data_IF_555439016266
#
_entry.id   IF_555439016266
#
_cell.length_a   1.000
_cell.length_b   1.000
_cell.length_c   1.000
_cell.angle_alpha   90.00
_cell.angle_beta   90.00
_cell.angle_gamma   90.00
#
_symmetry.space_group_name_H-M   'P 1'
#
loop_
_entity.id
_entity.type
_entity.pdbx_description
1 polymer ?
#
# COMPACT_ATOMS: atom_id res chain seq x y z
N UNK A 1 -10.86 -3.77 0.02
CA UNK A 1 -10.23 -3.14 -0.78
C UNK A 1 -9.96 -3.75 -2.34
N UNK A 2 -9.56 -4.99 -2.51
CA UNK A 2 -9.56 -5.88 -3.44
C UNK A 2 -8.41 -5.45 -3.70
N UNK A 3 -6.80 -5.16 -3.69
CA UNK A 3 -5.54 -4.80 -4.52
C UNK A 3 -4.67 -6.00 -3.94
N UNK A 4 -3.95 -6.29 -4.59
CA UNK A 4 -2.93 -7.39 -4.38
C UNK A 4 -1.86 -6.64 -3.82
N UNK A 5 -1.15 -7.17 -2.92
CA UNK A 5 -0.12 -6.78 -1.51
C UNK A 5 0.46 -7.63 -2.00
N UNK A 6 1.78 -8.26 -1.45
CA UNK A 6 2.77 -8.91 -1.84
C UNK A 6 4.38 -8.53 -0.78
N UNK A 7 4.65 -9.29 0.05
CA UNK A 7 5.48 -8.62 0.96
C UNK A 7 5.99 -9.52 2.43
N UNK A 8 6.62 -9.12 3.23
CA UNK A 8 6.19 -9.38 4.07
C UNK A 8 5.42 -8.50 5.47
N UNK A 9 4.76 -8.95 6.69
CA UNK A 9 3.97 -7.88 7.19
C UNK A 9 5.01 -7.16 8.17
N UNK A 10 6.11 -7.68 8.17
CA UNK A 10 7.04 -6.86 9.03
C UNK A 10 8.19 -5.61 8.09
N UNK A 11 7.86 -5.98 6.84
CA UNK A 11 8.80 -4.87 6.21
C UNK A 11 8.25 -3.11 6.25
N UNK A 12 8.47 -2.28 6.68
CA UNK A 12 8.39 -1.24 6.72
C UNK A 12 7.73 -0.48 4.67
N UNK A 13 8.06 -1.25 3.99
CA UNK A 13 7.82 -1.44 2.32
C UNK A 13 6.36 -2.15 1.97
N UNK A 14 5.41 -1.83 2.00
CA UNK A 14 3.92 -2.31 1.68
C UNK A 14 4.09 -2.41 -0.31
N UNK A 15 4.80 -3.26 -1.06
CA UNK A 15 4.12 -3.00 -2.25
C UNK A 15 2.82 -3.19 -2.59
N UNK A 16 2.18 -2.75 -3.28
CA UNK A 16 0.79 -3.04 -3.97
C UNK A 16 0.93 -2.82 -5.81
N UNK A 17 0.47 -4.58 -6.29
CA UNK A 17 0.75 -4.93 -7.73
C UNK A 17 -0.42 -4.06 -8.65
N UNK A 18 0.70 -3.19 -9.36
CA UNK A 18 -0.60 -2.95 -10.95
C UNK A 18 -0.80 -3.26 -12.05
N UNK A 19 0.43 -4.40 -12.35
CA UNK A 19 0.45 -5.47 -13.35
C UNK A 19 0.67 -4.46 -15.21
N UNK A 20 -0.13 -3.66 -15.01
CA UNK A 20 -0.15 -3.00 -16.28
C UNK A 20 0.62 -1.68 -15.73
N UNK A 21 1.46 -1.83 -17.22
CA UNK A 21 2.35 -0.79 -17.09
C UNK A 21 2.21 0.65 -17.50
N UNK A 22 1.07 1.31 -18.35
CA UNK A 22 -0.06 1.82 -18.92
C UNK A 22 -0.36 2.22 -17.54
N UNK A 23 -0.58 1.61 -16.35
CA UNK A 23 -1.68 2.35 -15.78
C UNK A 23 -0.38 2.78 -14.51
N UNK A 24 0.95 2.43 -14.48
CA UNK A 24 1.82 3.26 -13.30
C UNK A 24 1.48 4.49 -13.49
N UNK A 25 1.96 5.38 -14.76
CA UNK A 25 2.15 6.70 -14.23
C UNK A 25 0.70 7.49 -14.41
N UNK A 26 -0.41 6.71 -14.57
CA UNK A 26 -1.96 7.34 -14.31
C UNK A 26 -1.73 7.36 -12.65
N UNK A 27 -1.67 5.95 -12.33
CA UNK A 27 -1.36 6.01 -10.54
C UNK A 27 -1.03 7.33 -10.03
N UNK A 28 0.35 7.31 -10.27
CA UNK A 28 1.20 8.12 -10.11
C UNK A 28 0.60 9.37 -10.02
N UNK A 29 -0.22 10.19 -10.87
CA UNK A 29 -0.72 11.59 -11.07
C UNK A 29 -2.04 11.58 -10.52
N UNK A 30 -2.45 10.58 -10.39
CA UNK A 30 -3.90 10.39 -9.67
C UNK A 30 -3.62 10.81 -8.23
N UNK A 31 -2.93 9.85 -7.87
CA UNK A 31 -2.16 9.89 -6.36
C UNK A 31 -2.08 11.27 -6.14
N UNK A 32 -0.97 11.79 -6.48
CA UNK A 32 -0.14 13.14 -6.28
C UNK A 32 -1.74 14.45 -6.59
N UNK A 33 -2.19 14.48 -7.27
CA UNK A 33 -3.81 15.23 -7.53
C UNK A 33 -4.67 15.27 -5.92
N UNK A 34 -4.28 14.35 -5.29
CA UNK A 34 -5.18 14.03 -3.99
C UNK A 34 -4.10 14.10 -2.96
N UNK A 35 -2.50 14.94 -3.43
CA UNK A 35 -1.48 15.00 -1.92
C UNK A 35 -1.01 14.03 -1.37
N UNK A 36 -1.48 12.84 -2.12
CA UNK A 36 -0.32 11.44 -1.99
C UNK A 36 1.02 11.06 -2.57
N UNK A 37 1.84 11.36 -1.94
CA UNK A 37 3.10 10.94 -2.77
C UNK A 37 3.43 9.31 -2.51
N UNK A 38 3.25 9.16 -3.56
CA UNK A 38 3.90 7.41 -3.82
C UNK A 38 4.91 7.27 -5.14
N UNK A 39 5.53 6.23 -4.81
CA UNK A 39 6.52 5.55 -5.66
C UNK A 39 6.13 4.83 -6.35
N UNK A 40 5.84 4.71 -7.31
CA UNK A 40 5.38 3.84 -8.40
C UNK A 40 6.79 3.21 -9.85
N UNK A 41 6.36 2.23 -9.51
CA UNK A 41 7.93 1.35 -9.82
C UNK A 41 7.50 0.90 -11.46
N UNK A 42 8.54 0.58 -12.11
CA UNK A 42 7.60 -0.42 -14.03
C UNK A 42 9.51 -0.71 -14.12
N UNK A 43 9.45 -1.10 -15.20
CA UNK A 43 10.62 -1.44 -16.04
C UNK A 43 11.60 -0.27 -16.28
N UNK A 44 13.15 -0.42 -16.00
CA UNK A 44 14.02 -1.28 -16.13
C UNK A 44 14.20 -1.67 -14.75
N UNK A 45 13.42 -1.11 -13.12
CA UNK A 45 13.51 -1.35 -12.29
C UNK A 45 12.75 -2.52 -11.35
N UNK A 46 12.24 -3.53 -12.15
CA UNK A 46 11.37 -4.26 -12.11
C UNK A 46 10.82 -5.22 -13.48
N UNK A 47 10.61 -6.26 -13.75
CA UNK A 47 10.01 -6.86 -14.93
C UNK A 47 8.84 -6.19 -15.41
N UNK A 48 8.60 -6.32 -16.61
CA UNK A 48 6.84 -5.78 -16.95
C UNK A 48 5.88 -6.09 -16.23
N UNK A 49 5.51 -7.37 -16.27
CA UNK A 49 5.09 -7.74 -15.47
C UNK A 49 4.35 -7.59 -14.64
N UNK A 50 5.43 -7.15 -13.54
CA UNK A 50 5.93 -6.87 -11.92
C UNK A 50 5.45 -5.48 -11.78
N UNK A 51 4.96 -4.82 -12.54
CA UNK A 51 4.84 -3.00 -12.41
C UNK A 51 4.36 -3.10 -10.97
N UNK A 52 4.37 -2.10 -9.96
CA UNK A 52 4.13 -1.47 -8.63
C UNK A 52 4.03 -0.77 -7.80
N UNK A 53 3.27 0.18 -7.03
CA UNK A 53 3.69 0.91 -6.18
C UNK A 53 3.97 0.78 -5.21
N UNK A 54 5.40 1.64 -4.56
CA UNK A 54 5.79 1.01 -3.26
C UNK A 54 5.38 2.18 -2.20
N UNK A 55 4.59 1.60 -1.11
CA UNK A 55 4.09 2.59 -0.14
C UNK A 55 5.75 2.87 1.19
N UNK A 56 6.26 3.49 1.07
CA UNK A 56 7.03 3.48 2.39
C UNK A 56 6.21 3.79 3.64
N UNK A 57 6.21 2.96 4.69
CA UNK A 57 5.68 3.83 6.17
C UNK A 57 7.01 3.83 7.20
N UNK A 58 6.77 4.79 7.80
CA UNK A 58 7.38 5.19 8.83
C UNK A 58 6.32 5.51 10.33
N UNK A 59 7.30 5.12 11.24
CA UNK A 59 6.78 5.79 12.57
C UNK A 59 6.04 6.79 12.47
N UNK A 60 6.77 7.95 11.59
CA UNK A 60 5.93 9.57 12.16
C UNK A 60 4.45 9.59 11.55
N UNK A 61 4.36 8.50 10.74
CA UNK A 61 2.38 8.54 9.96
C UNK A 61 1.82 8.18 11.07
N UNK A 62 0.94 9.43 11.44
CA UNK A 62 -0.43 9.49 11.83
C UNK A 62 -1.80 8.58 11.29
N UNK A 63 -2.40 7.73 12.38
CA UNK A 63 -3.24 7.02 11.48
C UNK A 63 -4.31 7.86 10.47
N UNK A 64 -4.88 9.21 10.93
CA UNK A 64 -5.35 9.66 10.08
C UNK A 64 -5.05 10.34 8.55
N UNK A 65 -3.62 10.46 8.66
CA UNK A 65 -2.90 10.26 7.40
C UNK A 65 -2.88 8.90 6.73
N UNK A 66 -2.78 7.55 7.33
CA UNK A 66 -3.20 6.47 6.58
C UNK A 66 -4.53 6.54 5.68
N UNK A 67 -5.45 6.83 7.42
CA UNK A 67 -6.58 6.62 6.76
C UNK A 67 -6.93 7.24 5.20
N UNK A 68 -6.63 8.69 5.07
CA UNK A 68 -6.74 9.29 4.18
C UNK A 68 -6.14 9.10 2.72
N UNK A 69 -4.75 8.15 2.92
CA UNK A 69 -3.98 7.85 2.15
C UNK A 69 -4.86 6.59 1.41
N UNK A 70 -5.55 5.42 2.21
CA UNK A 70 -6.40 4.47 2.12
C UNK A 70 -7.64 4.94 1.33
N UNK A 71 -8.39 5.94 1.77
CA UNK A 71 -9.36 6.59 0.85
C UNK A 71 -9.19 6.98 -0.54
N UNK A 72 -7.79 7.67 -0.69
CA UNK A 72 -7.33 8.06 -1.88
C UNK A 72 -6.70 6.57 -3.21
N UNK A 73 -6.42 5.95 -2.12
CA UNK A 73 -5.98 4.47 -2.88
C UNK A 73 -7.14 3.93 -3.26
N UNK A 74 -8.34 3.51 -2.32
CA UNK A 74 -9.27 3.42 -2.82
C UNK A 74 -10.23 4.03 -3.71
N UNK A 75 -10.24 5.26 -4.22
CA UNK A 75 -10.94 6.10 -4.97
C UNK A 75 -10.34 5.37 -6.73
N UNK A 76 -8.82 6.08 -6.47
CA UNK A 76 -8.11 5.97 -7.38
C UNK A 76 -7.84 4.41 -8.24
N UNK A 77 -7.42 3.28 -7.22
CA UNK A 77 -8.00 2.01 -7.36
C UNK A 77 -9.27 2.01 -8.52
N UNK A 78 -10.64 2.28 -8.26
CA UNK A 78 -11.66 2.31 -8.83
C UNK A 78 -11.67 3.02 -10.04
N UNK A 79 -11.32 4.77 -10.09
CA UNK A 79 -10.61 4.82 -11.45
C UNK A 79 -10.16 4.36 -12.51
N UNK A 80 -9.01 3.72 -11.87
CA UNK A 80 -8.18 2.91 -13.07
C UNK A 80 -8.30 1.26 -12.82
N UNK A 81 -9.33 0.94 -11.90
CA UNK A 81 -9.54 -0.75 -12.17
C UNK A 81 -8.38 -1.44 -12.29
N UNK A 82 -7.90 -1.42 -10.73
CA UNK A 82 -6.83 -1.79 -9.92
C UNK A 82 -7.36 -3.26 -9.20
N UNK A 83 -8.19 -2.82 -8.61
CA UNK A 83 -8.69 -3.89 -7.41
C UNK A 83 -8.81 -5.40 -8.22
N UNK A 84 -7.57 -6.33 -8.77
CA UNK A 84 -7.43 -7.43 -9.30
C UNK A 84 -7.88 -8.31 -8.32
N UNK A 85 -7.76 -8.37 -6.79
CA UNK A 85 -8.08 -9.62 -6.17
C UNK A 85 -9.44 -9.82 -5.76
N UNK A 86 -9.60 -11.06 -6.21
CA UNK A 86 -11.18 -11.81 -5.48
C UNK A 86 -11.33 -12.80 -4.61
N UNK A 87 -10.38 -12.08 -3.57
CA UNK A 87 -9.84 -13.12 -2.25
C UNK A 87 -11.10 -12.73 -1.27
N UNK A 88 -11.90 -13.19 -0.76
CA UNK A 88 -12.79 -12.70 -0.09
C UNK A 88 -11.63 -12.76 1.71
N UNK A 89 -11.47 -11.48 2.06
CA UNK A 89 -10.95 -11.30 3.43
C UNK A 89 -10.96 -12.38 4.53
N UNK A 90 -10.29 -12.84 5.07
CA UNK A 90 -10.65 -13.16 6.22
C UNK A 90 -9.94 -12.44 7.11
N UNK A 91 -10.84 -12.00 7.61
CA UNK A 91 -10.64 -10.93 8.95
C UNK A 91 -10.05 -12.17 10.31
N UNK A 92 -8.34 -11.89 10.45
CA UNK A 92 -7.63 -12.25 11.23
C UNK A 92 -8.18 -11.67 12.11
N UNK A 93 -8.10 -12.09 13.60
CA UNK A 93 -8.63 -11.74 15.22
C UNK A 93 -7.39 -10.46 15.22
N UNK A 94 -7.62 -9.45 15.85
CA UNK A 94 -6.68 -8.29 15.52
C UNK A 94 -5.14 -8.51 16.71
N UNK A 95 -4.37 -8.02 15.64
CA UNK A 95 -3.06 -8.29 16.96
C UNK A 95 -3.18 -7.47 18.10
N UNK A 96 -2.30 -8.35 18.91
CA UNK A 96 -2.20 -7.42 20.29
C UNK A 96 -1.67 -5.64 20.20
N UNK A 97 -2.12 -5.23 20.31
CA UNK A 97 -0.82 -4.00 20.28
C UNK A 97 0.35 -4.19 20.92
N UNK A 98 1.49 -3.65 19.86
CA UNK A 98 2.75 -3.74 20.00
C UNK A 98 3.15 -2.80 21.32
N UNK A 99 2.51 -2.12 21.97
CA UNK A 99 2.31 -1.16 23.27
C UNK A 99 2.66 -2.33 24.38
N UNK A 100 2.28 -3.73 24.11
CA UNK A 100 2.73 -4.46 25.04
C UNK A 100 3.95 -5.17 24.91
N UNK A 101 4.63 -5.13 23.85
CA UNK A 101 6.15 -5.70 23.77
C UNK A 101 7.08 -4.93 24.11
N UNK A 102 7.23 -3.37 24.34
CA UNK A 102 8.14 -2.70 24.58
C UNK A 102 8.01 -2.69 26.67
N UNK A 103 6.91 -2.70 27.09
CA UNK A 103 7.01 -2.63 28.53
C UNK A 103 7.91 -3.17 29.09
N UNK A 104 8.27 -4.45 28.01
CA UNK A 104 8.86 -5.37 28.94
C UNK A 104 10.66 -5.32 29.04
N UNK A 105 10.73 -4.25 28.11
CA UNK A 105 12.39 -3.93 28.13
C UNK A 105 12.88 -2.63 29.37
N UNK A 106 11.94 -2.21 30.17
CA UNK A 106 12.44 -1.27 31.33
C UNK A 106 12.56 -1.81 32.49
N UNK A 107 13.14 -3.08 32.91
CA UNK A 107 13.64 -3.90 33.75
C UNK A 107 15.50 -3.99 33.60
#
# INVERSE_FOLDING_TARGET
>A
MGFIIYGNDDSPVVPMMLYMPAKIGAFGREMLRRNVGVVVVGFPATPIIESRARFCISAAHSRDLLDRALAAISEVGDLLQLKYSRRRLQLTAPRPSDDAVYDDMDD
#
